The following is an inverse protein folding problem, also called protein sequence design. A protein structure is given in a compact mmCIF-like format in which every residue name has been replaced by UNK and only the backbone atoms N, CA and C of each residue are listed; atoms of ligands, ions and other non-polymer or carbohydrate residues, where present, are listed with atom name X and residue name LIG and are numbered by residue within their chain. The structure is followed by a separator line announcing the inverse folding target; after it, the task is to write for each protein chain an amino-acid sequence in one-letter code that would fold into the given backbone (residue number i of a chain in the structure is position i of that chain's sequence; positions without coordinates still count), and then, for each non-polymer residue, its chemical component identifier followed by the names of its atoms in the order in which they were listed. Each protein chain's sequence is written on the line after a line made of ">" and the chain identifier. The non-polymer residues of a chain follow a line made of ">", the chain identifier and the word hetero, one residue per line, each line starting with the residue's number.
data_IF_817426245297
#
_entry.id   IF_817426245297
#
_cell.length_a   1.000
_cell.length_b   1.000
_cell.length_c   1.000
_cell.angle_alpha   90.00
_cell.angle_beta   90.00
_cell.angle_gamma   90.00
#
_symmetry.space_group_name_H-M   'P 1'
#
loop_
_entity.id
_entity.type
_entity.pdbx_description
1 polymer ?
#
# COMPACT_ATOMS: atom_id res chain seq x y z
N UNK A 1 70.94 -12.29 38.19
CA UNK A 1 70.42 -12.28 39.29
C UNK A 1 69.24 -11.62 39.73
N UNK A 2 68.18 -11.98 39.38
CA UNK A 2 66.95 -12.05 40.18
C UNK A 2 66.12 -9.90 40.21
N UNK A 3 64.96 -9.98 40.09
CA UNK A 3 63.76 -11.06 40.07
C UNK A 3 62.46 -10.08 39.22
N UNK A 4 61.92 -10.82 38.43
CA UNK A 4 60.36 -11.05 39.00
C UNK A 4 59.44 -9.87 39.46
N UNK A 5 57.90 -10.37 38.93
CA UNK A 5 56.36 -9.78 39.20
C UNK A 5 55.81 -8.58 38.40
N UNK A 6 54.83 -8.38 37.94
CA UNK A 6 53.57 -9.39 38.15
C UNK A 6 52.79 -8.65 38.47
N UNK A 7 51.73 -8.02 37.99
CA UNK A 7 50.22 -7.71 38.54
C UNK A 7 49.52 -6.52 37.89
N UNK A 8 48.39 -7.12 37.29
CA UNK A 8 47.04 -6.51 37.22
C UNK A 8 46.71 -5.27 36.65
N UNK A 9 46.12 -5.33 35.54
CA UNK A 9 44.74 -4.60 35.65
C UNK A 9 43.77 -5.23 34.47
N UNK A 10 42.85 -6.88 35.34
CA UNK A 10 41.80 -6.87 34.43
C UNK A 10 40.57 -5.88 34.52
N UNK A 11 39.98 -5.27 33.68
CA UNK A 11 38.87 -4.19 33.47
C UNK A 11 38.16 -4.63 32.28
N UNK A 12 37.09 -5.37 32.81
CA UNK A 12 35.85 -5.49 32.38
C UNK A 12 35.23 -4.58 31.10
N UNK A 13 35.14 -4.99 30.13
CA UNK A 13 33.81 -4.40 29.16
C UNK A 13 33.25 -5.06 28.92
N UNK A 14 32.41 -5.67 30.15
CA UNK A 14 30.68 -5.72 29.50
C UNK A 14 30.26 -4.90 28.65
N UNK A 15 30.46 -5.26 27.62
CA UNK A 15 29.75 -5.11 26.84
C UNK A 15 27.70 -5.55 26.60
N UNK A 16 27.23 -5.37 27.13
CA UNK A 16 25.63 -5.90 27.72
C UNK A 16 24.70 -5.09 26.10
N UNK A 17 25.13 -6.38 25.33
CA UNK A 17 24.29 -5.85 23.96
C UNK A 17 23.11 -6.64 24.36
N UNK A 18 21.53 -5.65 24.23
CA UNK A 18 20.60 -6.11 24.66
C UNK A 18 20.13 -6.50 23.12
N UNK A 19 20.29 -8.06 22.73
CA UNK A 19 19.72 -8.66 21.90
C UNK A 19 17.83 -7.84 21.88
N UNK A 20 18.09 -7.07 21.30
CA UNK A 20 16.07 -6.34 21.07
C UNK A 20 15.80 -7.79 20.36
N UNK A 21 14.82 -8.07 21.25
CA UNK A 21 13.65 -9.23 21.31
C UNK A 21 13.30 -8.45 19.81
N UNK A 22 13.50 -8.80 18.73
CA UNK A 22 12.46 -8.84 16.99
C UNK A 22 11.77 -10.13 17.45
N UNK A 23 11.00 -9.40 18.24
CA UNK A 23 9.69 -10.31 17.50
C UNK A 23 9.45 -10.11 16.51
N UNK A 24 9.60 -10.78 15.83
CA UNK A 24 9.11 -11.52 14.00
C UNK A 24 7.56 -11.78 14.71
N UNK A 25 6.82 -11.03 14.68
CA UNK A 25 5.57 -11.13 14.90
C UNK A 25 4.99 -11.98 13.25
N UNK A 26 5.36 -12.79 12.44
CA UNK A 26 5.27 -13.65 11.73
C UNK A 26 3.30 -13.47 11.24
N UNK A 27 2.94 -12.15 11.34
CA UNK A 27 1.15 -11.77 12.12
C UNK A 27 0.82 -11.79 10.82
N UNK A 28 0.46 -12.88 10.46
CA UNK A 28 -0.60 -13.22 9.56
C UNK A 28 -0.52 -12.69 8.02
N UNK A 29 0.01 -13.07 7.40
CA UNK A 29 0.49 -12.12 5.78
C UNK A 29 -0.88 -12.07 5.23
N UNK A 30 -1.46 -10.92 5.19
CA UNK A 30 -2.52 -10.41 4.38
C UNK A 30 -2.52 -10.69 3.24
N UNK A 31 -3.56 -11.35 2.76
CA UNK A 31 -4.12 -12.05 1.39
C UNK A 31 -3.31 -10.96 0.44
N UNK A 32 -2.96 -9.61 0.79
CA UNK A 32 -3.00 -8.41 -0.05
C UNK A 32 -1.19 -8.48 -0.09
N UNK A 33 -0.02 -9.29 0.41
CA UNK A 33 0.79 -9.67 0.09
C UNK A 33 0.80 -10.99 -0.11
N UNK A 34 -0.03 -11.82 -0.53
CA UNK A 34 0.37 -13.15 -0.97
C UNK A 34 -0.11 -13.17 -2.31
N UNK A 35 -1.39 -12.37 -2.86
CA UNK A 35 -1.93 -12.70 -4.09
C UNK A 35 -1.89 -11.07 -4.72
N UNK A 36 -1.47 -11.66 -6.37
CA UNK A 36 -1.25 -10.34 -7.24
C UNK A 36 -2.72 -9.59 -7.03
N UNK A 37 -2.77 -8.58 -7.60
CA UNK A 37 -3.80 -7.87 -8.01
C UNK A 37 -4.89 -8.10 -8.62
N UNK A 38 -4.79 -8.55 -9.71
CA UNK A 38 -5.13 -9.54 -10.29
C UNK A 38 -6.03 -10.08 -10.22
N UNK A 39 -6.07 -11.33 -9.45
CA UNK A 39 -6.11 -12.26 -8.25
C UNK A 39 -7.82 -12.09 -8.11
N UNK A 40 -8.72 -12.99 -8.45
CA UNK A 40 -10.11 -13.04 -7.88
C UNK A 40 -10.15 -12.88 -6.95
N UNK A 41 -9.59 -13.81 -5.80
CA UNK A 41 -9.50 -13.63 -4.57
C UNK A 41 -8.89 -12.42 -3.57
N UNK A 42 -8.17 -11.70 -4.53
CA UNK A 42 -7.61 -10.23 -3.92
C UNK A 42 -8.73 -9.45 -3.89
N UNK A 43 -9.37 -9.32 -5.38
CA UNK A 43 -10.08 -7.96 -5.98
C UNK A 43 -11.71 -8.36 -4.71
N UNK A 44 -11.99 -9.81 -4.80
CA UNK A 44 -13.25 -9.61 -3.67
C UNK A 44 -13.12 -9.05 -2.24
N UNK A 45 -11.42 -9.36 -2.06
CA UNK A 45 -11.16 -9.03 -0.21
C UNK A 45 -10.95 -7.61 -0.30
N UNK A 46 -10.53 -6.90 -1.40
CA UNK A 46 -10.01 -5.67 -1.74
C UNK A 46 -11.60 -4.87 -1.11
N UNK A 47 -12.36 -5.55 -2.26
CA UNK A 47 -13.74 -4.84 -2.53
C UNK A 47 -14.73 -4.69 -1.05
N UNK A 48 -14.46 -6.01 -0.18
CA UNK A 48 -15.56 -6.01 0.83
C UNK A 48 -14.62 -5.24 2.02
N UNK A 49 -12.95 -4.91 1.70
CA UNK A 49 -12.48 -3.86 3.01
C UNK A 49 -13.07 -2.45 2.89
N UNK A 50 -13.01 -1.98 1.40
CA UNK A 50 -13.66 -0.68 0.68
C UNK A 50 -14.88 -0.66 1.07
N UNK A 51 -15.93 -1.61 1.03
CA UNK A 51 -17.62 -1.68 1.13
C UNK A 51 -17.38 -1.27 2.92
N UNK A 52 -16.64 -2.22 3.47
CA UNK A 52 -16.70 -2.06 4.90
C UNK A 52 -16.43 -0.65 6.01
N UNK A 53 -15.13 -0.06 5.32
CA UNK A 53 -14.79 1.35 6.36
C UNK A 53 -14.70 2.64 5.12
N UNK A 54 -15.80 3.12 4.99
CA UNK A 54 -15.66 4.38 3.83
C UNK A 54 -14.75 5.50 4.44
N UNK A 55 -14.37 6.00 5.56
CA UNK A 55 -14.19 7.31 5.97
C UNK A 55 -12.90 7.16 6.57
N UNK A 56 -12.38 6.22 6.81
CA UNK A 56 -10.62 5.91 6.87
C UNK A 56 -9.91 5.61 6.16
N UNK A 57 -10.27 5.60 5.04
CA UNK A 57 -9.27 4.93 3.58
C UNK A 57 -8.91 6.21 2.61
N UNK A 58 -7.21 5.89 2.83
CA UNK A 58 -6.35 6.65 2.13
C UNK A 58 -5.84 6.26 0.97
N UNK A 59 -6.35 7.06 -0.35
CA UNK A 59 -6.02 6.53 -1.85
C UNK A 59 -4.80 7.03 -2.32
N UNK A 60 -4.12 6.75 -2.61
CA UNK A 60 -2.60 7.34 -3.30
C UNK A 60 -2.66 6.88 -4.78
N UNK A 61 -2.38 7.68 -5.52
CA UNK A 61 -1.90 7.40 -7.00
C UNK A 61 -0.72 7.02 -7.28
N UNK A 62 -0.57 5.67 -8.04
CA UNK A 62 0.69 5.00 -8.30
C UNK A 62 1.04 5.51 -9.41
N UNK A 63 0.22 4.88 -10.61
CA UNK A 63 0.32 4.81 -11.96
C UNK A 63 -1.07 5.10 -12.47
N UNK A 64 -0.82 5.59 -13.97
CA UNK A 64 -1.96 5.34 -14.94
C UNK A 64 -1.58 4.01 -15.94
N UNK A 65 -2.36 3.33 -16.71
CA UNK A 65 -2.27 2.84 -17.32
C UNK A 65 -3.56 2.30 -18.40
N UNK A 66 -3.13 2.10 -19.45
CA UNK A 66 -4.16 1.96 -20.62
C UNK A 66 -3.87 0.83 -20.97
N UNK A 67 -5.12 -0.55 -21.40
CA UNK A 67 -5.09 -1.78 -21.87
C UNK A 67 -6.58 -1.92 -22.88
N UNK A 68 -6.46 -2.03 -23.79
CA UNK A 68 -7.09 -2.64 -24.69
C UNK A 68 -8.32 -1.15 -24.84
N UNK A 69 -8.10 -0.51 -25.43
CA UNK A 69 -8.96 0.78 -24.96
C UNK A 69 -9.67 0.96 -23.48
N UNK A 70 -9.28 0.06 -22.83
CA UNK A 70 -10.07 0.63 -21.15
C UNK A 70 -8.54 1.62 -20.49
N UNK A 71 -9.18 2.64 -19.82
CA UNK A 71 -8.05 3.44 -18.87
C UNK A 71 -8.18 2.90 -17.22
N UNK A 72 -7.21 2.73 -16.82
CA UNK A 72 -6.94 2.70 -15.34
C UNK A 72 -6.29 3.12 -14.63
N UNK A 73 -6.15 3.69 -13.44
CA UNK A 73 -5.64 3.67 -12.31
C UNK A 73 -4.95 2.71 -11.11
N UNK A 74 -4.58 2.52 -11.15
CA UNK A 74 -4.09 1.50 -10.07
C UNK A 74 -3.13 2.76 -8.50
N UNK A 75 -3.79 2.43 -7.57
CA UNK A 75 -4.02 3.15 -6.34
C UNK A 75 -3.29 2.14 -5.44
N UNK A 76 -2.17 3.12 -4.58
CA UNK A 76 -2.28 2.13 -3.24
C UNK A 76 -3.74 2.66 -2.61
N UNK A 77 -4.27 1.70 -1.82
CA UNK A 77 -5.73 2.11 -1.06
C UNK A 77 -5.16 1.27 0.77
N UNK A 78 -5.35 2.63 2.05
CA UNK A 78 -4.23 2.06 2.99
C UNK A 78 -5.61 2.30 3.76
N UNK A 79 -5.85 1.33 4.30
CA UNK A 79 -6.89 1.75 5.29
C UNK A 79 -6.47 0.75 7.09
N UNK A 80 -7.45 0.99 8.06
CA UNK A 80 -6.86 0.91 9.30
C UNK A 80 -6.48 -0.71 9.42
N UNK A 81 -6.51 -1.72 8.89
CA UNK A 81 -6.07 -2.81 9.08
C UNK A 81 -4.97 -3.22 7.61
N UNK A 82 -5.58 -2.58 6.62
CA UNK A 82 -4.78 -3.58 5.36
C UNK A 82 -4.26 -2.30 4.76
N UNK A 83 -3.41 -2.52 3.96
CA UNK A 83 -2.67 -1.89 2.75
C UNK A 83 -3.02 -3.21 1.25
N UNK A 84 -3.42 -2.18 0.26
CA UNK A 84 -3.40 -2.70 -0.86
C UNK A 84 -3.43 -1.85 -2.13
N UNK A 85 -2.83 -2.71 -3.39
CA UNK A 85 -3.07 -1.69 -4.64
C UNK A 85 -4.39 -2.12 -5.09
N UNK A 86 -4.73 -1.35 -5.65
CA UNK A 86 -6.44 -1.34 -6.11
C UNK A 86 -5.99 -0.87 -7.87
N UNK A 87 -6.76 -1.38 -8.28
CA UNK A 87 -6.94 -1.47 -10.05
C UNK A 87 -8.10 -0.90 -10.51
N UNK A 88 -8.16 0.72 -10.53
CA UNK A 88 -10.00 1.35 -10.83
C UNK A 88 -9.54 1.75 -11.72
N UNK A 89 -11.12 1.10 -12.84
CA UNK A 89 -11.21 1.52 -13.88
C UNK A 89 -11.91 2.71 -13.64
N UNK A 90 -11.00 3.44 -15.28
CA UNK A 90 -11.99 5.00 -15.32
C UNK A 90 -12.14 5.45 -16.73
N UNK A 91 -14.25 5.48 -16.53
CA UNK A 91 -14.79 5.75 -17.72
C UNK A 91 -14.87 7.19 -17.97
N UNK A 92 -14.63 7.76 -16.74
CA UNK A 92 -14.92 9.66 -16.75
C UNK A 92 -14.44 9.98 -16.59
N UNK A 93 -13.45 11.00 -16.76
CA UNK A 93 -12.63 11.32 -16.39
C UNK A 93 -12.54 13.09 -15.54
N UNK A 94 -13.95 13.03 -15.55
CA UNK A 94 -14.19 14.45 -14.34
C UNK A 94 -13.72 14.45 -13.08
N UNK A 95 -13.02 15.85 -12.74
CA UNK A 95 -11.78 15.97 -12.11
C UNK A 95 -10.89 15.05 -11.91
N UNK A 96 -10.45 14.19 -12.96
CA UNK A 96 -9.30 14.12 -13.18
C UNK A 96 -8.40 14.00 -14.54
N UNK A 97 -8.96 15.26 -14.98
CA UNK A 97 -8.52 15.48 -16.78
C UNK A 97 -7.13 15.71 -16.49
N UNK A 98 -6.52 16.26 -15.73
CA UNK A 98 -4.78 16.52 -15.74
C UNK A 98 -4.26 15.16 -15.45
N UNK A 99 -5.01 14.52 -14.83
CA UNK A 99 -4.16 13.18 -14.63
C UNK A 99 -4.39 12.50 -16.13
N UNK A 100 -5.56 12.36 -16.68
CA UNK A 100 -5.35 11.97 -18.08
C UNK A 100 -4.77 12.12 -19.36
N UNK A 101 -4.76 13.78 -19.22
CA UNK A 101 -3.65 14.63 -20.09
C UNK A 101 -2.06 14.37 -20.30
N UNK A 102 -1.59 13.79 -18.66
CA UNK A 102 -0.44 14.07 -18.52
C UNK A 102 -0.06 11.67 -17.90
N UNK A 103 -1.23 11.63 -18.54
CA UNK A 103 -0.97 10.02 -18.59
C UNK A 103 -0.51 9.42 -16.98
N UNK A 104 -0.83 10.41 -15.90
CA UNK A 104 -0.47 9.98 -14.59
C UNK A 104 1.27 10.61 -14.09
N UNK A 105 1.95 10.81 -15.10
CA UNK A 105 3.20 11.78 -14.90
C UNK A 105 2.64 13.16 -14.27
N UNK A 106 3.52 13.16 -12.94
CA UNK A 106 3.66 14.54 -12.17
C UNK A 106 2.68 14.31 -10.94
N UNK A 107 2.11 12.99 -11.03
CA UNK A 107 0.90 12.48 -10.19
C UNK A 107 0.70 11.68 -8.87
N UNK A 108 2.01 10.61 -9.31
CA UNK A 108 2.47 9.76 -8.88
C UNK A 108 2.77 10.19 -7.07
N UNK A 109 2.17 9.67 -5.92
CA UNK A 109 2.01 9.75 -4.44
C UNK A 109 1.03 10.72 -3.96
N UNK A 110 0.45 11.53 -5.08
CA UNK A 110 -0.84 12.31 -4.86
C UNK A 110 -1.86 11.27 -4.25
N UNK A 111 -2.30 12.12 -3.71
CA UNK A 111 -3.53 11.69 -2.55
C UNK A 111 -4.94 11.73 -3.29
N UNK A 112 -5.79 10.73 -3.94
CA UNK A 112 -7.15 11.25 -4.00
C UNK A 112 -8.31 11.41 -3.15
N UNK A 113 -7.65 12.56 -2.74
CA UNK A 113 -8.77 12.14 -1.05
C UNK A 113 -10.48 12.74 -1.63
N UNK A 114 -11.38 11.59 -1.24
CA UNK A 114 -12.42 11.83 -0.93
C UNK A 114 -13.16 11.06 -2.35
N UNK A 115 -11.93 10.12 -2.83
CA UNK A 115 -12.55 9.37 -3.85
C UNK A 115 -13.74 8.02 -3.71
N UNK A 116 -14.58 8.49 -4.50
CA UNK A 116 -15.61 7.48 -4.59
C UNK A 116 -15.65 6.29 -5.53
N UNK A 117 -15.70 5.31 -5.52
CA UNK A 117 -15.63 4.11 -5.99
C UNK A 117 -16.66 3.41 -6.04
N UNK A 118 -17.25 2.88 -7.32
CA UNK A 118 -18.65 2.09 -7.46
C UNK A 118 -17.75 0.36 -7.26
N UNK A 119 -18.15 -0.48 -6.62
CA UNK A 119 -18.04 -1.91 -6.84
C UNK A 119 -18.84 -2.84 -7.56
N UNK A 120 -18.31 -3.78 -8.87
CA UNK A 120 -19.56 -4.31 -9.71
C UNK A 120 -18.76 -5.60 -9.32
N UNK A 121 -19.35 -6.85 -8.86
CA UNK A 121 -19.24 -8.05 -9.14
C UNK A 121 -19.39 -8.78 -10.22
N UNK A 122 -18.19 -9.25 -10.70
CA UNK A 122 -17.87 -10.24 -11.86
C UNK A 122 -17.47 -12.01 -11.90
N UNK A 123 -17.66 -12.87 -12.22
CA UNK A 123 -17.07 -14.04 -12.36
C UNK A 123 -15.38 -13.93 -11.78
N UNK A 124 -14.58 -13.12 -12.77
CA UNK A 124 -12.78 -12.67 -12.42
C UNK A 124 -13.10 -12.01 -10.95
N UNK A 125 -13.91 -11.78 -10.00
CA UNK A 125 -14.03 -10.98 -9.27
C UNK A 125 -13.90 -9.81 -9.29
N UNK A 126 -14.22 -8.80 -8.01
CA UNK A 126 -14.72 -7.79 -8.02
C UNK A 126 -14.34 -6.70 -8.97
N UNK A 127 -14.84 -5.16 -9.42
CA UNK A 127 -14.25 -4.14 -10.70
C UNK A 127 -14.44 -3.22 -9.65
N UNK A 128 -13.67 -2.17 -9.51
CA UNK A 128 -13.64 -1.18 -9.32
C UNK A 128 -13.68 -0.16 -9.82
N UNK A 129 -14.52 0.84 -10.12
CA UNK A 129 -14.79 1.93 -10.94
C UNK A 129 -14.90 3.42 -10.02
N UNK A 130 -14.14 4.25 -10.95
CA UNK A 130 -13.71 5.47 -10.33
C UNK A 130 -15.89 5.91 -10.35
N UNK A 131 -16.06 6.93 -9.22
CA UNK A 131 -17.36 7.79 -9.66
C UNK A 131 -17.29 9.35 -9.83
N UNK A 132 -16.70 9.37 -8.18
CA UNK A 132 -15.91 10.96 -8.34
C UNK A 132 -15.56 11.13 -6.95
N UNK A 133 -14.12 12.17 -6.86
CA UNK A 133 -13.14 12.68 -5.97
C UNK A 133 -13.87 14.26 -5.36
N UNK A 134 -13.41 14.78 -4.55
CA UNK A 134 -12.78 16.53 -3.95
C UNK A 134 -12.34 16.83 -4.54
N UNK A 135 -11.18 16.21 -4.35
CA UNK A 135 -9.38 17.27 -4.51
C UNK A 135 -8.23 16.17 -5.10
N UNK A 136 -7.50 16.53 -5.66
CA UNK A 136 -6.27 15.78 -6.00
C UNK A 136 -5.50 16.63 -4.91
N UNK A 137 -4.49 16.07 -3.98
CA UNK A 137 -3.42 16.85 -3.23
C UNK A 137 -2.14 15.92 -3.49
N UNK A 138 -1.38 17.14 -3.60
CA UNK A 138 0.29 16.59 -4.60
C UNK A 138 1.37 17.22 -3.94
#
# INVERSE_FOLDING_TARGET
>A
MNAMKNSLFIIASICLTILSSCKNNESQTSIFTRLEPSNKNYKDALARKIAGDTDNIIYILNSYKENNGKEFLNVNIEGPDFNATGIILVDNWNKLEKIKGTKGLGYSGAELKGLKVGIEENPNGAILRYKDLKEIVD
#
